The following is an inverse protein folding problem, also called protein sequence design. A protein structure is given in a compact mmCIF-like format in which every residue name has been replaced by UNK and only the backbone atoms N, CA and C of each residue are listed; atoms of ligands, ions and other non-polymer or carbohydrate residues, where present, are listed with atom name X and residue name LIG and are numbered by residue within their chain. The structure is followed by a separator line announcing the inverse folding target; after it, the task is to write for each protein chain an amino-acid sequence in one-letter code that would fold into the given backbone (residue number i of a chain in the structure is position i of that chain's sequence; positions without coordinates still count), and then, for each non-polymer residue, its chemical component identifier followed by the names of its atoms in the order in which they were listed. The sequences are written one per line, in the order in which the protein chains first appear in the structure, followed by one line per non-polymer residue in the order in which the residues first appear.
data_IF_283216503584
#
_entry.id   IF_283216503584
#
_cell.length_a   1.000
_cell.length_b   1.000
_cell.length_c   1.000
_cell.angle_alpha   90.00
_cell.angle_beta   90.00
_cell.angle_gamma   90.00
#
_symmetry.space_group_name_H-M   'P 1'
#
loop_
_entity.id
_entity.type
_entity.pdbx_description
1 polymer ?
#
# COMPACT_ATOMS: atom_id res chain seq x y z
N UNK A 1 3.60 6.40 17.99
CA UNK A 1 3.20 6.93 16.74
C UNK A 1 1.59 7.09 16.62
N UNK A 2 1.62 8.96 16.28
CA UNK A 2 -0.28 8.80 16.13
C UNK A 2 -0.18 9.80 14.66
N UNK A 3 -1.77 9.20 14.66
CA UNK A 3 -1.93 10.01 13.09
C UNK A 3 -2.46 11.26 13.16
N UNK A 4 -2.44 12.09 12.00
CA UNK A 4 -2.98 13.34 11.69
C UNK A 4 -3.85 13.32 10.61
N UNK A 5 -4.54 14.21 10.58
CA UNK A 5 -5.35 14.56 9.16
C UNK A 5 -4.61 15.85 9.03
N UNK A 6 -3.50 16.08 7.54
CA UNK A 6 -2.91 17.54 7.38
C UNK A 6 -3.59 17.64 6.19
N UNK A 7 -3.63 18.34 5.26
CA UNK A 7 -4.29 18.98 4.02
C UNK A 7 -3.08 19.27 3.30
N UNK A 8 -3.01 18.76 2.08
CA UNK A 8 -1.93 18.53 1.41
C UNK A 8 -1.67 19.25 0.22
N UNK A 9 -2.94 19.64 -0.30
CA UNK A 9 -3.20 20.23 -1.46
C UNK A 9 -4.31 21.19 -1.35
N UNK A 10 -4.31 22.43 -2.18
CA UNK A 10 -5.59 23.85 -2.31
C UNK A 10 -6.91 22.61 -2.72
N UNK A 11 -8.34 22.64 -2.62
CA UNK A 11 -9.44 22.11 -2.81
C UNK A 11 -9.63 22.74 -4.43
N UNK A 12 -8.94 24.03 -4.55
CA UNK A 12 -9.27 24.56 -5.44
C UNK A 12 -8.47 24.73 -7.30
N UNK A 13 -7.23 24.62 -6.80
CA UNK A 13 -6.38 24.17 -8.05
C UNK A 13 -5.26 23.38 -7.78
N UNK A 14 -5.40 22.76 -6.50
CA UNK A 14 -4.55 21.34 -6.60
C UNK A 14 -3.10 21.92 -6.16
N UNK A 15 -3.17 22.98 -6.12
CA UNK A 15 -1.16 23.95 -5.37
C UNK A 15 -1.15 23.06 -4.27
N UNK A 16 -0.14 22.48 -4.04
CA UNK A 16 0.86 22.26 -2.47
C UNK A 16 0.29 23.36 -1.42
N UNK A 17 0.18 22.97 -0.71
CA UNK A 17 -0.28 24.15 0.55
C UNK A 17 1.00 24.88 1.19
N UNK A 18 1.17 26.38 2.09
CA UNK A 18 2.43 26.41 2.21
C UNK A 18 3.19 25.61 3.70
N UNK A 19 4.51 25.36 3.16
CA UNK A 19 5.14 24.59 3.91
C UNK A 19 4.87 23.02 3.38
N UNK A 20 4.34 22.47 2.27
CA UNK A 20 3.91 21.57 2.16
C UNK A 20 5.24 21.02 0.30
N UNK A 21 6.39 20.21 0.83
CA UNK A 21 6.96 19.92 -0.19
C UNK A 21 6.48 18.78 -0.87
N UNK A 22 5.65 18.28 -2.15
CA UNK A 22 5.06 16.74 -2.45
C UNK A 22 5.84 16.69 -4.52
N UNK A 23 6.18 14.84 -4.22
CA UNK A 23 6.14 15.06 -6.03
C UNK A 23 6.19 13.40 -5.98
N UNK A 24 6.40 13.19 -7.17
CA UNK A 24 6.59 11.52 -7.58
C UNK A 24 8.05 11.07 -7.51
N UNK A 25 8.17 9.62 -6.76
CA UNK A 25 9.28 8.85 -6.64
C UNK A 25 10.08 9.07 -7.52
N UNK A 26 9.26 8.73 -8.90
CA UNK A 26 10.34 8.43 -10.38
C UNK A 26 9.60 7.03 -10.37
N UNK A 27 9.87 6.21 -11.52
CA UNK A 27 9.67 4.99 -12.12
C UNK A 27 9.80 3.73 -11.51
N UNK A 28 9.02 2.90 -11.37
CA UNK A 28 8.89 1.90 -10.09
C UNK A 28 9.03 0.42 -10.92
N UNK A 29 9.34 -0.04 -10.35
CA UNK A 29 9.42 -2.05 -10.91
C UNK A 29 7.73 -2.28 -11.08
N UNK A 30 7.47 -2.11 -11.99
CA UNK A 30 5.48 -2.76 -11.87
C UNK A 30 4.88 -1.42 -10.59
N UNK A 31 3.23 -1.00 -11.20
CA UNK A 31 2.66 -0.03 -10.34
C UNK A 31 3.68 1.21 -11.36
N UNK A 32 3.60 1.45 -12.23
CA UNK A 32 3.75 2.72 -12.80
C UNK A 32 3.07 3.51 -13.15
N UNK A 33 1.51 2.90 -12.70
CA UNK A 33 -0.15 3.73 -12.95
C UNK A 33 -0.36 4.31 -11.67
N UNK A 34 0.73 3.96 -10.47
CA UNK A 34 0.69 4.74 -9.51
C UNK A 34 1.52 5.85 -8.94
N UNK A 35 0.90 6.88 -8.50
CA UNK A 35 1.73 8.09 -8.23
C UNK A 35 2.01 8.23 -7.20
N UNK A 36 2.83 7.15 -6.80
CA UNK A 36 3.67 6.63 -5.22
C UNK A 36 4.57 8.14 -4.90
N UNK A 37 4.49 9.10 -4.19
CA UNK A 37 5.37 9.92 -3.90
C UNK A 37 6.06 9.96 -2.69
N UNK A 38 6.85 10.82 -2.32
CA UNK A 38 7.45 12.10 -1.36
C UNK A 38 6.49 12.74 -0.68
N UNK A 39 6.83 13.48 0.42
CA UNK A 39 6.10 14.07 1.12
C UNK A 39 7.02 14.88 2.22
N UNK A 40 7.63 16.28 1.87
CA UNK A 40 8.41 16.84 3.44
C UNK A 40 7.22 18.11 3.83
N UNK A 41 7.20 18.36 5.35
CA UNK A 41 6.40 18.45 6.04
C UNK A 41 7.34 20.15 6.46
N UNK A 42 7.16 21.51 6.12
CA UNK A 42 8.02 22.55 6.72
C UNK A 42 7.06 23.47 8.25
N UNK A 43 7.00 22.77 9.11
CA UNK A 43 6.30 23.58 10.13
C UNK A 43 5.22 24.07 9.54
N UNK A 44 4.51 23.12 9.44
CA UNK A 44 3.03 22.81 8.84
C UNK A 44 2.07 22.94 9.84
N UNK A 45 1.40 23.72 10.43
CA UNK A 45 0.53 23.71 11.84
C UNK A 45 -1.09 23.69 10.88
N UNK A 46 -1.48 22.39 12.19
CA UNK A 46 -2.98 21.90 11.93
C UNK A 46 -3.88 22.26 13.69
N UNK A 47 -4.94 22.54 13.29
CA UNK A 47 -5.75 21.97 14.34
C UNK A 47 -5.62 20.81 15.25
N UNK A 48 -5.33 21.25 16.66
CA UNK A 48 -5.31 19.82 17.18
C UNK A 48 -6.08 19.05 17.12
N UNK A 49 -7.40 19.26 16.52
CA UNK A 49 -8.94 18.28 16.65
C UNK A 49 -8.45 17.48 15.45
N UNK A 50 -7.43 17.77 14.50
CA UNK A 50 -7.05 16.66 13.22
C UNK A 50 -6.24 15.70 13.77
N UNK A 51 -6.23 15.15 15.20
CA UNK A 51 -5.37 14.42 15.75
C UNK A 51 -6.27 12.89 15.70
N UNK A 52 -6.27 12.09 15.22
CA UNK A 52 -7.19 10.98 15.24
C UNK A 52 -7.09 10.47 16.64
N UNK A 53 -7.92 10.75 17.27
CA UNK A 53 -8.02 10.63 18.85
C UNK A 53 -8.70 8.92 19.89
N UNK A 54 -9.42 8.49 18.81
CA UNK A 54 -10.04 7.48 19.56
C UNK A 54 -9.28 6.71 20.94
N UNK A 55 -7.93 6.64 20.10
CA UNK A 55 -7.12 5.66 21.42
C UNK A 55 -6.10 6.59 22.32
N UNK A 56 -5.97 7.74 21.77
CA UNK A 56 -4.69 8.48 22.77
C UNK A 56 -5.56 10.07 21.86
N UNK A 57 -5.62 10.94 23.35
CA UNK A 57 -5.72 12.47 23.24
C UNK A 57 -4.73 13.08 23.50
N UNK A 58 -4.66 14.25 23.31
CA UNK A 58 -4.01 15.61 23.42
C UNK A 58 -5.02 16.44 24.22
N UNK A 59 -4.83 16.86 25.61
CA UNK A 59 -5.43 17.97 26.20
C UNK A 59 -5.38 19.45 25.55
N UNK A 60 -6.22 20.32 25.43
CA UNK A 60 -5.65 21.66 25.32
C UNK A 60 -4.25 22.36 26.13
N UNK A 61 -4.13 21.84 27.49
CA UNK A 61 -2.97 21.83 28.34
C UNK A 61 -1.27 21.64 27.59
N UNK A 62 -2.16 20.50 26.89
CA UNK A 62 -1.01 19.67 26.22
C UNK A 62 -1.17 18.60 26.73
N UNK A 63 -1.82 17.99 28.00
CA UNK A 63 -1.88 16.63 28.82
C UNK A 63 -2.18 15.38 27.86
N UNK A 64 -1.17 14.63 27.79
CA UNK A 64 -1.11 13.15 27.23
C UNK A 64 -2.30 12.45 27.59
N UNK A 65 -3.49 11.93 27.44
CA UNK A 65 -4.09 11.10 27.64
C UNK A 65 -3.89 9.77 27.21
N UNK A 66 -3.97 8.50 27.61
CA UNK A 66 -4.21 6.84 26.61
C UNK A 66 -5.58 6.57 26.90
N UNK A 67 -6.59 6.00 25.79
CA UNK A 67 -7.45 5.39 26.41
C UNK A 67 -7.60 4.38 25.86
N UNK A 68 -6.99 3.28 25.45
CA UNK A 68 -7.17 2.49 25.21
C UNK A 68 -5.96 1.32 25.16
N UNK A 69 -5.90 -0.07 24.87
CA UNK A 69 -4.96 -1.13 25.26
C UNK A 69 -3.45 -0.69 23.86
N UNK A 70 -2.52 -1.22 23.54
CA UNK A 70 -2.01 -1.86 23.09
C UNK A 70 -2.02 -2.25 21.64
N UNK A 71 -3.29 -3.23 22.06
CA UNK A 71 -3.44 -4.05 20.60
C UNK A 71 -4.59 -3.47 19.88
N UNK A 72 -5.04 -2.49 20.22
CA UNK A 72 -6.32 -2.01 19.25
C UNK A 72 -5.80 -1.64 17.70
N UNK A 73 -4.18 -1.44 17.55
CA UNK A 73 -4.18 -1.27 16.39
C UNK A 73 -3.68 -2.27 15.14
N UNK A 74 -3.94 -3.32 16.07
CA UNK A 74 -3.73 -4.67 14.95
C UNK A 74 -4.42 -5.60 14.32
N UNK A 75 -5.67 -4.93 14.26
CA UNK A 75 -6.65 -5.40 13.77
C UNK A 75 -7.01 -5.22 12.38
N UNK A 76 -6.38 -3.88 12.12
CA UNK A 76 -6.28 -3.74 10.50
C UNK A 76 -5.08 -3.97 10.05
N UNK A 77 -4.05 -4.23 10.54
CA UNK A 77 -2.74 -4.93 10.20
C UNK A 77 -3.48 -6.88 9.56
N UNK A 78 -3.91 -7.20 10.34
CA UNK A 78 -4.42 -8.58 10.35
C UNK A 78 -5.46 -8.72 9.16
N UNK A 79 -6.42 -8.16 8.84
CA UNK A 79 -7.70 -7.52 7.90
C UNK A 79 -6.47 -7.16 6.28
N UNK A 80 -5.71 -6.07 6.48
CA UNK A 80 -4.91 -6.11 5.56
C UNK A 80 -4.23 -7.04 4.67
N UNK A 81 -3.73 -7.94 5.86
CA UNK A 81 -2.83 -9.65 5.31
C UNK A 81 -3.79 -10.42 4.66
N UNK A 82 -5.05 -10.62 5.31
CA UNK A 82 -6.19 -11.81 4.75
C UNK A 82 -6.50 -11.39 3.18
N UNK A 83 -7.06 -10.05 3.32
CA UNK A 83 -7.40 -8.96 1.81
C UNK A 83 -5.89 -9.54 0.76
N UNK A 84 -4.58 -9.25 1.36
CA UNK A 84 -3.78 -9.47 0.50
C UNK A 84 -3.57 -10.90 0.02
N UNK A 85 -3.91 -11.76 0.75
CA UNK A 85 -3.79 -12.99 0.47
C UNK A 85 -4.97 -13.27 -1.07
N UNK A 86 -6.78 -13.01 -0.23
CA UNK A 86 -7.42 -13.22 -1.30
C UNK A 86 -7.39 -12.26 -3.16
N UNK A 87 -6.98 -10.91 -2.74
CA UNK A 87 -6.58 -10.15 -3.69
C UNK A 87 -5.53 -10.07 -4.80
N UNK A 88 -4.55 -10.41 -4.16
CA UNK A 88 -3.38 -10.57 -4.72
C UNK A 88 -2.64 -11.48 -4.96
N UNK A 89 -2.43 -12.43 -4.02
CA UNK A 89 -1.63 -13.65 -4.39
C UNK A 89 -2.47 -14.28 -5.04
N UNK A 90 -3.73 -15.21 -4.28
CA UNK A 90 -4.33 -16.31 -4.93
C UNK A 90 -5.02 -15.98 -6.86
N UNK A 91 -5.43 -14.84 -6.83
CA UNK A 91 -5.83 -14.60 -8.55
C UNK A 91 -4.64 -14.78 -9.49
N UNK A 92 -3.40 -13.84 -8.98
CA UNK A 92 -2.24 -14.15 -9.73
C UNK A 92 -1.55 -15.25 -9.48
N UNK A 93 -1.53 -16.11 -8.76
CA UNK A 93 -0.76 -17.28 -8.99
C UNK A 93 -1.71 -18.46 -9.60
N UNK A 94 -3.28 -18.41 -9.39
CA UNK A 94 -4.41 -18.82 -10.54
C UNK A 94 -4.13 -18.49 -11.95
N UNK A 95 -3.66 -17.22 -12.28
CA UNK A 95 -3.55 -17.10 -13.72
C UNK A 95 -2.27 -17.59 -14.13
N UNK A 96 -1.17 -17.77 -13.09
CA UNK A 96 0.57 -18.48 -13.22
C UNK A 96 -0.16 -19.39 -14.06
N UNK A 97 -0.42 -20.36 -12.86
CA UNK A 97 -0.57 -22.06 -12.79
C UNK A 97 -1.70 -22.15 -14.43
N UNK A 98 -2.53 -21.34 -14.63
CA UNK A 98 -3.04 -21.61 -15.84
C UNK A 98 -2.61 -21.26 -16.91
N UNK A 99 -1.55 -21.04 -17.29
CA UNK A 99 -0.75 -20.40 -18.18
C UNK A 99 0.11 -21.61 -18.08
N UNK A 100 1.13 -22.16 -17.27
CA UNK A 100 2.18 -23.03 -17.28
C UNK A 100 1.62 -24.19 -17.42
N UNK A 101 0.49 -24.25 -16.57
CA UNK A 101 -0.13 -26.01 -17.32
C UNK A 101 -0.90 -25.90 -19.11
N UNK A 102 -1.04 -24.65 -18.82
CA UNK A 102 -1.49 -25.00 -21.40
C UNK A 102 -0.27 -24.88 -21.84
N UNK A 103 0.33 -24.33 -20.90
CA UNK A 103 1.51 -24.33 -22.24
C UNK A 103 2.53 -25.60 -21.91
N UNK A 104 2.82 -26.61 -20.87
CA UNK A 104 3.19 -27.61 -20.46
C UNK A 104 2.57 -28.56 -21.37
N UNK A 105 1.12 -28.44 -21.61
CA UNK A 105 1.08 -30.37 -22.05
C UNK A 105 0.87 -29.83 -23.85
N UNK A 106 1.48 -28.41 -24.36
CA UNK A 106 1.69 -28.65 -25.46
C UNK A 106 3.00 -28.68 -25.90
N UNK A 107 3.72 -28.08 -25.28
CA UNK A 107 5.16 -28.33 -25.24
C UNK A 107 6.06 -29.34 -25.16
N UNK A 108 6.76 -29.68 -26.25
CA UNK A 108 7.46 -31.11 -26.20
C UNK A 108 9.47 -30.73 -26.17
N UNK A 109 10.26 -31.42 -25.02
CA UNK A 109 11.69 -31.13 -24.79
C UNK A 109 11.99 -32.07 -24.58
N UNK A 110 12.31 -33.26 -25.60
CA UNK A 110 13.42 -34.37 -25.63
C UNK A 110 13.68 -34.85 -26.42
N UNK A 111 14.95 -35.40 -26.88
CA UNK A 111 15.89 -36.13 -28.13
C UNK A 111 14.06 -37.06 -28.45
N UNK A 112 13.67 -36.44 -30.11
CA UNK A 112 12.94 -37.86 -30.49
C UNK A 112 13.60 -39.01 -30.47
N UNK A 113 12.93 -40.28 -30.00
CA UNK A 113 13.60 -41.67 -30.25
C UNK A 113 13.53 -41.71 -31.33
N UNK A 114 14.93 -41.97 -31.90
CA UNK A 114 15.26 -42.61 -33.21
C UNK A 114 14.73 -44.32 -33.53
N UNK A 115 13.44 -44.53 -33.42
CA UNK A 115 12.92 -45.85 -33.61
C UNK A 115 11.52 -45.95 -33.85
N UNK A 116 11.12 -45.50 -35.02
CA UNK A 116 9.93 -45.58 -36.10
C UNK A 116 10.31 -45.19 -37.75
N UNK A 117 11.63 -46.00 -38.08
CA UNK A 117 12.09 -46.25 -39.58
C UNK A 117 12.09 -48.20 -39.43
N UNK A 118 10.87 -48.68 -39.74
CA UNK A 118 10.89 -49.92 -40.31
C UNK A 118 9.91 -50.09 -41.57
#
# INVERSE_FOLDING_TARGET
MHAFIVPIRSLQDHTPLPGITVGDIGPKMNFEHADNGFLRLDHVRIPRENMLNRFAKVLPDGTYVKLGTAQSNYLTMVVSRVELLLSEIIPLLKKACVIAIRYSVIRRQSQLRPSFMH
#
